data_IF_947198803153
#
_entry.id   IF_947198803153
#
_cell.length_a   1.000
_cell.length_b   1.000
_cell.length_c   1.000
_cell.angle_alpha   90.00
_cell.angle_beta   90.00
_cell.angle_gamma   90.00
#
_symmetry.space_group_name_H-M   'P 1'
#
loop_
_entity.id
_entity.type
_entity.pdbx_description
1 polymer ?
#
# COMPACT_ATOMS: atom_id res chain seq x y z
N UNK A 1 -13.12 31.97 56.95
CA UNK A 1 -13.39 30.42 55.64
C UNK A 1 -13.51 30.62 54.19
N UNK A 2 -12.21 31.13 53.84
CA UNK A 2 -12.50 31.16 51.72
C UNK A 2 -12.02 29.78 51.17
N UNK A 3 -13.07 29.38 50.76
CA UNK A 3 -13.13 27.82 49.92
C UNK A 3 -12.71 28.41 48.62
N UNK A 4 -11.21 28.12 48.22
CA UNK A 4 -10.94 28.17 46.88
C UNK A 4 -11.08 27.19 46.23
N UNK A 5 -12.39 27.40 45.46
CA UNK A 5 -12.22 26.58 44.06
C UNK A 5 -10.99 26.61 43.59
N UNK A 6 -10.23 25.31 43.34
CA UNK A 6 -9.36 24.99 42.25
C UNK A 6 -10.08 24.26 41.33
N UNK A 7 -10.84 24.99 40.77
CA UNK A 7 -11.17 24.77 39.14
C UNK A 7 -9.85 24.27 38.15
N UNK A 8 -9.63 23.31 38.27
CA UNK A 8 -8.51 22.60 36.80
C UNK A 8 -9.06 23.15 36.13
N UNK A 9 -9.60 24.01 35.10
CA UNK A 9 -10.46 24.26 33.72
C UNK A 9 -9.63 22.89 33.01
N UNK A 10 -10.14 21.83 32.52
CA UNK A 10 -9.67 21.20 31.62
C UNK A 10 -9.59 21.86 30.14
N UNK A 11 -8.91 22.21 29.88
CA UNK A 11 -8.76 22.83 28.91
C UNK A 11 -9.39 22.28 27.41
N UNK A 12 -10.66 22.97 26.73
CA UNK A 12 -11.21 22.21 25.96
C UNK A 12 -10.69 20.93 24.92
N UNK A 13 -11.05 19.62 24.71
CA UNK A 13 -10.43 18.67 24.10
C UNK A 13 -10.30 19.36 22.76
N UNK A 14 -9.00 19.48 22.08
CA UNK A 14 -8.45 19.67 20.87
C UNK A 14 -9.12 19.35 19.71
N UNK A 15 -9.57 20.05 18.42
CA UNK A 15 -10.32 19.38 18.06
C UNK A 15 -9.87 18.77 16.63
N UNK A 16 -10.33 17.98 15.63
CA UNK A 16 -9.86 16.92 14.49
C UNK A 16 -9.20 17.96 13.97
N UNK A 17 -8.60 18.97 13.49
CA UNK A 17 -8.63 20.59 12.18
C UNK A 17 -7.24 20.43 13.09
N UNK A 18 -7.60 21.15 14.73
CA UNK A 18 -6.22 21.11 15.10
C UNK A 18 -4.92 19.92 15.05
N UNK A 19 -5.44 18.94 15.28
CA UNK A 19 -4.38 17.60 15.42
C UNK A 19 -3.91 17.01 13.77
N UNK A 20 -4.79 17.74 12.82
CA UNK A 20 -4.75 16.89 11.70
C UNK A 20 -3.50 18.33 10.54
N UNK A 21 -3.62 19.51 11.52
CA UNK A 21 -2.62 20.30 10.80
C UNK A 21 -1.49 19.67 11.74
N UNK A 22 -1.16 19.40 12.86
CA UNK A 22 -0.06 19.04 13.35
C UNK A 22 0.49 17.73 12.67
N UNK A 23 -0.44 16.69 12.33
CA UNK A 23 0.06 15.57 11.47
C UNK A 23 0.68 16.20 10.21
N UNK A 24 -0.20 17.03 9.32
CA UNK A 24 0.23 17.47 7.73
C UNK A 24 1.36 18.01 8.08
N UNK A 25 1.98 19.25 9.09
CA UNK A 25 2.95 20.23 9.46
C UNK A 25 4.56 18.84 9.74
N UNK A 26 4.01 17.47 10.10
CA UNK A 26 4.46 16.65 10.76
C UNK A 26 5.33 15.80 9.39
N UNK A 27 4.19 15.47 8.65
CA UNK A 27 4.40 15.39 7.55
C UNK A 27 5.39 15.63 6.08
N UNK A 28 5.42 17.11 6.58
CA UNK A 28 6.16 17.83 5.64
C UNK A 28 7.31 18.00 6.34
N UNK A 29 7.36 17.56 7.23
CA UNK A 29 9.02 17.82 8.26
C UNK A 29 9.64 16.39 7.84
N UNK A 30 9.16 15.26 7.98
CA UNK A 30 9.56 13.65 6.97
C UNK A 30 9.99 13.96 5.64
N UNK A 31 9.42 14.43 4.93
CA UNK A 31 9.35 15.05 3.46
C UNK A 31 10.77 15.65 3.22
N UNK A 32 10.86 16.74 3.95
CA UNK A 32 12.10 17.32 3.79
C UNK A 32 13.15 16.40 3.97
N UNK A 33 13.06 16.07 5.38
CA UNK A 33 13.84 15.12 5.79
C UNK A 33 14.42 14.33 4.98
N UNK A 34 13.73 13.36 4.12
CA UNK A 34 13.99 12.16 3.53
C UNK A 34 14.63 13.12 1.95
N UNK A 35 14.25 14.45 1.47
CA UNK A 35 14.85 14.91 0.35
C UNK A 35 15.92 16.11 0.77
N UNK A 36 16.17 15.74 1.96
CA UNK A 36 17.87 16.76 2.44
C UNK A 36 18.93 15.54 2.04
N UNK A 37 18.93 14.60 1.68
CA UNK A 37 20.58 14.00 0.90
C UNK A 37 20.18 13.63 -0.62
N UNK A 38 21.23 14.30 -1.01
CA UNK A 38 21.78 14.28 -2.58
C UNK A 38 21.05 12.63 -3.23
N UNK A 39 20.81 12.52 -4.39
CA UNK A 39 21.07 10.77 -4.43
C UNK A 39 21.68 11.37 -5.96
N UNK A 40 22.73 10.51 -5.74
CA UNK A 40 24.02 10.02 -6.58
C UNK A 40 23.73 8.74 -6.75
N UNK A 41 23.44 7.86 -6.12
CA UNK A 41 23.64 6.22 -5.85
C UNK A 41 21.99 5.96 -5.35
N UNK A 42 21.36 5.15 -6.27
CA UNK A 42 19.83 4.93 -5.53
C UNK A 42 20.08 3.68 -4.85
N UNK A 43 20.96 3.04 -4.82
CA UNK A 43 21.08 1.92 -4.02
C UNK A 43 21.57 1.52 -2.21
N UNK A 44 21.24 2.99 -2.41
CA UNK A 44 22.13 4.08 -0.81
C UNK A 44 20.78 3.90 -0.21
N UNK A 45 19.70 4.09 -0.79
CA UNK A 45 18.24 4.45 -0.29
C UNK A 45 17.52 3.23 -0.51
N UNK A 46 16.46 3.32 1.09
CA UNK A 46 15.88 1.61 1.16
C UNK A 46 14.46 2.47 1.20
N UNK A 47 13.59 1.56 0.76
CA UNK A 47 12.03 1.54 0.84
C UNK A 47 11.68 1.36 2.16
N UNK A 48 11.30 2.40 3.03
CA UNK A 48 10.24 1.95 4.04
C UNK A 48 8.90 2.10 4.36
N UNK A 49 8.59 1.20 4.31
CA UNK A 49 7.23 1.02 4.30
C UNK A 49 6.07 0.98 5.75
N UNK A 50 5.85 2.84 6.50
CA UNK A 50 5.72 3.22 7.73
C UNK A 50 4.38 4.52 7.06
N UNK A 51 3.53 4.26 7.33
CA UNK A 51 2.14 5.09 7.10
C UNK A 51 2.36 5.82 5.69
N UNK A 52 2.70 5.05 4.78
CA UNK A 52 3.41 5.07 3.49
C UNK A 52 4.68 4.95 3.21
N UNK A 53 4.94 5.55 1.76
CA UNK A 53 6.78 4.11 1.12
C UNK A 53 7.34 5.80 1.43
N UNK A 54 8.69 5.60 1.84
CA UNK A 54 9.27 6.39 1.80
C UNK A 54 11.18 5.56 1.30
N UNK A 55 11.96 6.73 0.25
CA UNK A 55 13.19 6.24 -0.23
C UNK A 55 13.65 6.68 1.00
N UNK A 56 14.36 6.16 2.14
CA UNK A 56 15.23 7.20 2.97
C UNK A 56 16.67 6.37 2.78
N UNK A 57 17.41 6.87 3.05
CA UNK A 57 19.20 7.04 3.30
C UNK A 57 19.46 6.48 4.48
N UNK A 58 20.15 5.45 4.50
CA UNK A 58 20.92 5.22 5.95
C UNK A 58 21.43 6.19 6.65
N UNK A 59 22.14 7.44 6.40
CA UNK A 59 22.37 8.74 7.08
C UNK A 59 21.52 9.54 7.81
N UNK A 60 20.03 9.45 7.36
CA UNK A 60 19.45 9.87 8.11
C UNK A 60 18.01 8.85 8.29
N UNK A 61 18.42 7.96 8.70
CA UNK A 61 17.51 6.35 9.02
C UNK A 61 17.63 6.72 10.31
N UNK A 62 18.12 7.17 11.37
CA UNK A 62 17.50 7.23 13.06
C UNK A 62 16.64 8.61 13.04
N UNK A 63 16.87 9.70 12.62
CA UNK A 63 16.12 10.59 12.87
C UNK A 63 14.85 10.59 12.03
N UNK A 64 14.84 9.69 10.76
CA UNK A 64 13.49 9.32 10.10
C UNK A 64 12.49 8.52 10.92
N UNK A 65 13.11 7.13 11.71
CA UNK A 65 12.58 6.92 12.75
C UNK A 65 11.81 7.24 13.90
N UNK A 66 12.56 8.44 14.22
CA UNK A 66 12.20 9.29 15.28
C UNK A 66 10.60 9.95 14.80
N UNK A 67 10.87 10.72 13.95
CA UNK A 67 9.56 11.84 13.13
C UNK A 67 8.64 10.80 12.98
N UNK A 68 8.53 9.29 12.55
CA UNK A 68 7.70 8.35 12.28
C UNK A 68 6.82 7.87 13.55
N UNK A 69 7.33 7.91 14.62
CA UNK A 69 6.94 7.70 15.95
C UNK A 69 6.23 8.78 16.33
N UNK A 70 6.39 10.03 16.37
CA UNK A 70 5.90 11.14 16.58
C UNK A 70 4.38 11.35 15.39
N UNK A 71 4.60 10.95 14.52
CA UNK A 71 3.74 10.87 13.33
C UNK A 71 2.72 10.30 13.88
N UNK A 72 2.73 8.60 14.05
CA UNK A 72 2.00 7.60 15.13
C UNK A 72 1.01 8.24 15.90
N UNK A 73 1.93 8.94 17.14
CA UNK A 73 1.34 9.56 17.96
C UNK A 73 0.01 10.57 17.66
N UNK A 74 0.45 11.36 17.26
CA UNK A 74 -0.46 13.05 16.46
C UNK A 74 -1.75 12.13 15.81
N UNK A 75 -1.29 11.08 14.58
CA UNK A 75 -2.25 9.83 14.05
C UNK A 75 -3.61 9.53 14.99
N UNK A 76 -2.85 8.78 15.95
CA UNK A 76 -3.60 8.70 17.09
C UNK A 76 -4.85 10.03 17.68
N UNK A 77 -4.25 10.50 18.12
CA UNK A 77 -4.89 12.12 18.50
C UNK A 77 -5.45 12.21 17.75
N UNK A 78 -5.26 12.72 16.63
CA UNK A 78 -6.69 13.28 15.60
C UNK A 78 -7.55 12.16 15.44
N UNK A 79 -7.40 10.94 15.25
CA UNK A 79 -8.33 9.66 15.19
C UNK A 79 -9.18 9.74 16.09
N UNK A 80 -8.40 10.25 17.77
CA UNK A 80 -9.48 9.98 18.53
C UNK A 80 -10.55 11.09 18.56
N UNK A 81 -9.97 12.48 17.87
CA UNK A 81 -11.13 13.63 17.73
C UNK A 81 -11.47 13.66 16.64
N UNK A 82 -11.49 12.58 15.71
CA UNK A 82 -12.06 12.16 14.43
C UNK A 82 -13.47 11.19 15.27
N UNK A 83 -13.59 10.67 15.72
CA UNK A 83 -14.50 9.41 16.47
C UNK A 83 -15.45 10.48 17.55
N UNK A 84 -14.63 11.23 18.00
CA UNK A 84 -15.66 12.35 19.22
C UNK A 84 -16.43 13.17 18.40
N UNK A 85 -16.08 13.84 17.28
CA UNK A 85 -17.00 14.84 16.19
C UNK A 85 -17.93 13.74 15.07
N UNK A 86 -17.74 12.63 15.26
CA UNK A 86 -18.64 11.88 14.74
C UNK A 86 -18.26 11.95 13.24
N UNK A 87 -17.18 11.78 12.85
CA UNK A 87 -16.42 11.73 11.33
C UNK A 87 -16.67 10.47 10.87
N UNK A 88 -17.50 9.78 10.02
CA UNK A 88 -17.06 8.69 9.42
C UNK A 88 -16.33 8.28 8.93
N UNK A 89 -14.97 7.44 8.16
CA UNK A 89 -14.18 7.35 7.83
C UNK A 89 -14.74 6.00 6.92
N UNK A 90 -15.57 6.50 5.27
CA UNK A 90 -16.58 5.86 4.24
C UNK A 90 -14.91 5.69 3.40
N UNK A 91 -13.98 4.43 3.45
CA UNK A 91 -13.14 3.85 2.80
C UNK A 91 -13.32 2.69 2.17
N UNK A 92 -13.90 2.32 1.30
CA UNK A 92 -14.29 0.90 0.83
C UNK A 92 -12.65 0.54 0.36
N UNK A 93 -12.35 -0.60 0.29
CA UNK A 93 -11.28 -1.60 -0.19
C UNK A 93 -10.88 -0.70 -1.11
N UNK A 94 -9.38 -0.39 -1.26
CA UNK A 94 -8.74 0.05 -2.27
C UNK A 94 -7.57 -0.53 -2.57
N UNK A 95 -7.08 -0.91 -3.77
CA UNK A 95 -5.68 -1.70 -4.16
C UNK A 95 -4.32 -0.47 -3.58
N UNK A 96 -3.74 -1.58 -2.71
CA UNK A 96 -2.72 -0.60 -2.08
C UNK A 96 -1.57 -0.24 -3.26
N UNK A 97 -1.57 0.85 -3.41
CA UNK A 97 -0.84 1.65 -4.65
C UNK A 97 0.66 1.50 -3.60
N UNK A 98 1.52 0.48 -4.29
CA UNK A 98 2.87 0.10 -3.99
C UNK A 98 3.82 0.65 -4.85
N UNK A 99 5.05 1.11 -4.30
CA UNK A 99 5.82 1.58 -5.68
C UNK A 99 6.31 0.35 -6.45
N UNK A 100 6.85 0.80 -7.75
CA UNK A 100 7.20 -0.26 -8.57
C UNK A 100 8.48 -0.54 -8.82
N UNK A 101 9.32 0.91 -8.23
CA UNK A 101 10.88 1.02 -8.27
C UNK A 101 11.23 2.58 -7.67
N UNK A 102 12.36 2.25 -7.24
CA UNK A 102 13.21 3.87 -6.89
C UNK A 102 14.03 4.50 -7.48
N UNK A 103 14.38 5.59 -7.93
CA UNK A 103 14.94 6.49 -8.79
C UNK A 103 15.85 7.43 -8.47
N UNK A 104 16.91 7.72 -8.46
CA UNK A 104 17.16 8.98 -8.55
C UNK A 104 16.85 10.20 -9.77
N UNK A 105 16.21 11.30 -9.72
CA UNK A 105 15.36 11.95 -10.24
C UNK A 105 16.05 13.49 -9.97
N UNK A 106 16.66 14.16 -11.01
CA UNK A 106 16.91 15.47 -10.64
C UNK A 106 17.62 15.52 -8.97
N UNK A 107 18.75 14.44 -9.00
CA UNK A 107 19.31 14.59 -8.08
C UNK A 107 18.78 14.11 -6.55
N UNK A 108 17.58 14.06 -6.98
CA UNK A 108 16.58 13.20 -5.25
C UNK A 108 16.17 11.54 -5.65
N UNK A 109 15.65 11.06 -4.57
CA UNK A 109 15.54 9.83 -4.44
C UNK A 109 14.04 9.50 -4.62
N UNK A 110 13.52 9.44 -5.52
CA UNK A 110 12.06 9.22 -5.91
C UNK A 110 11.13 7.69 -5.62
N UNK A 111 10.46 7.48 -5.51
CA UNK A 111 9.44 6.38 -5.69
C UNK A 111 8.81 6.46 -7.17
N UNK A 112 8.61 5.60 -8.15
CA UNK A 112 7.75 5.44 -9.54
C UNK A 112 6.75 4.48 -9.06
N UNK A 113 5.37 4.52 -9.00
CA UNK A 113 4.08 4.03 -8.88
C UNK A 113 3.35 3.65 -10.14
N UNK A 114 2.54 3.25 -10.30
CA UNK A 114 1.91 3.01 -11.53
C UNK A 114 0.83 4.15 -12.19
N UNK A 115 0.97 5.01 -11.51
CA UNK A 115 0.52 6.28 -12.09
C UNK A 115 1.56 7.24 -12.62
N UNK A 116 2.64 6.80 -12.16
CA UNK A 116 3.78 8.00 -12.77
C UNK A 116 4.27 7.05 -14.00
N UNK A 117 3.86 5.98 -14.52
CA UNK A 117 4.10 5.40 -16.19
C UNK A 117 3.80 6.25 -17.02
N UNK A 118 4.17 6.34 -18.25
CA UNK A 118 3.76 5.94 -19.11
C UNK A 118 2.61 5.07 -20.18
N UNK A 119 1.70 4.79 -20.91
CA UNK A 119 1.05 3.73 -21.45
C UNK A 119 1.71 2.47 -22.40
N UNK A 120 2.95 3.38 -22.84
CA UNK A 120 3.68 2.17 -23.56
C UNK A 120 4.55 1.84 -22.43
N UNK A 121 5.01 2.21 -21.25
CA UNK A 121 5.72 1.17 -20.15
C UNK A 121 5.06 0.58 -19.44
N UNK A 122 3.27 1.01 -19.53
CA UNK A 122 2.44 -0.37 -18.57
C UNK A 122 2.47 -1.40 -19.95
N UNK A 123 1.98 -0.96 -20.97
CA UNK A 123 2.02 -2.28 -22.00
C UNK A 123 3.04 -3.49 -22.31
N UNK A 124 4.43 -2.49 -22.16
CA UNK A 124 5.75 -3.36 -21.90
C UNK A 124 5.81 -4.24 -20.58
N UNK A 125 5.52 -3.38 -19.75
CA UNK A 125 5.58 -4.34 -18.13
C UNK A 125 4.54 -5.09 -18.01
N UNK A 126 3.05 -4.92 -18.78
CA UNK A 126 2.08 -5.79 -18.28
C UNK A 126 2.29 -7.40 -18.66
N UNK A 127 3.41 -7.87 -19.81
CA UNK A 127 3.34 -9.26 -20.05
C UNK A 127 4.16 -10.14 -19.16
N UNK A 128 5.71 -8.97 -18.70
CA UNK A 128 6.72 -9.26 -17.75
C UNK A 128 5.64 -9.68 -16.57
N UNK A 129 5.25 -8.53 -15.87
CA UNK A 129 4.61 -9.01 -14.24
C UNK A 129 3.47 -10.45 -14.58
N UNK A 130 2.86 -10.14 -15.72
CA UNK A 130 1.71 -11.67 -15.58
C UNK A 130 3.00 -12.88 -15.63
N UNK A 131 4.28 -12.89 -16.40
CA UNK A 131 4.22 -14.09 -16.53
C UNK A 131 5.43 -14.32 -14.68
N UNK A 132 5.78 -13.29 -14.22
CA UNK A 132 6.30 -13.53 -12.84
C UNK A 132 5.41 -13.88 -11.90
N UNK A 133 3.63 -13.83 -11.61
CA UNK A 133 2.71 -13.69 -11.11
C UNK A 133 2.84 -15.42 -11.00
N UNK A 134 2.56 -15.79 -12.56
CA UNK A 134 2.61 -17.50 -13.05
C UNK A 134 3.81 -17.95 -12.51
N UNK A 135 4.87 -17.30 -12.13
CA UNK A 135 5.91 -17.96 -12.28
C UNK A 135 6.54 -18.08 -10.60
N UNK A 136 5.51 -17.32 -9.87
CA UNK A 136 5.77 -17.22 -8.36
C UNK A 136 6.64 -18.21 -7.34
N UNK A 137 5.05 -19.10 -7.91
CA UNK A 137 5.02 -20.49 -6.68
C UNK A 137 5.42 -21.36 -7.25
N UNK A 138 5.76 -21.78 -8.34
CA UNK A 138 5.71 -22.69 -9.71
C UNK A 138 6.93 -23.95 -9.60
N UNK A 139 7.29 -23.66 -7.94
CA UNK A 139 8.32 -24.99 -7.15
C UNK A 139 7.84 -25.41 -5.77
N UNK A 140 7.06 -24.66 -5.46
CA UNK A 140 6.68 -24.48 -4.03
C UNK A 140 5.06 -25.23 -4.19
N UNK A 141 5.36 -26.70 -3.69
CA UNK A 141 4.45 -28.14 -3.46
C UNK A 141 3.10 -27.89 -2.65
N UNK A 142 2.14 -28.03 -3.47
CA UNK A 142 0.84 -28.23 -2.17
C UNK A 142 0.88 -29.43 -2.08
N UNK A 143 0.64 -29.50 -0.43
CA UNK A 143 0.43 -30.84 0.61
C UNK A 143 -0.70 -30.33 1.21
N UNK A 144 -0.92 -29.30 1.79
CA UNK A 144 -2.11 -28.74 2.28
C UNK A 144 -2.61 -27.73 1.57
N UNK A 145 -3.80 -27.79 1.30
CA UNK A 145 -4.80 -27.07 0.89
C UNK A 145 -5.28 -25.58 1.42
N UNK A 146 -4.65 -25.76 2.91
CA UNK A 146 -5.47 -24.83 3.99
C UNK A 146 -3.99 -23.69 4.31
N UNK A 147 -3.20 -24.30 3.44
CA UNK A 147 -1.85 -23.06 3.48
C UNK A 147 -2.31 -22.01 2.77
N UNK A 148 -2.86 -21.93 1.51
CA UNK A 148 -3.34 -21.63 0.24
C UNK A 148 -4.65 -20.73 0.38
N UNK A 149 -4.89 -19.51 -0.81
CA UNK A 149 -5.86 -19.12 -0.83
C UNK A 149 -5.74 -18.60 -1.69
N UNK A 150 -6.74 -18.08 -2.74
CA UNK A 150 -7.24 -17.85 -3.98
C UNK A 150 -6.96 -16.05 -3.93
N UNK A 151 -6.24 -15.70 -4.72
CA UNK A 151 -6.64 -14.05 -5.12
C UNK A 151 -6.81 -13.81 -6.51
N UNK A 152 -7.54 -12.46 -6.86
CA UNK A 152 -7.26 -12.35 -7.90
C UNK A 152 -7.16 -11.69 -8.96
N UNK A 153 -6.61 -11.59 -10.41
CA UNK A 153 -5.90 -11.35 -10.80
C UNK A 153 -6.80 -10.35 -12.42
N UNK A 154 -6.65 -8.97 -12.41
CA UNK A 154 -7.01 -8.53 -14.02
C UNK A 154 -7.03 -9.29 -14.81
N UNK A 155 -7.73 -10.08 -15.95
CA UNK A 155 -7.22 -10.41 -17.36
C UNK A 155 -8.39 -9.72 -18.61
N UNK A 156 -8.62 -9.01 -19.32
CA UNK A 156 -8.92 -9.06 -20.53
C UNK A 156 -10.67 -8.47 -19.86
N UNK A 157 -11.11 -7.36 -19.11
CA UNK A 157 -12.41 -7.42 -18.22
C UNK A 157 -12.84 -8.36 -17.41
N UNK A 158 -12.13 -9.57 -17.46
CA UNK A 158 -12.60 -10.81 -16.80
C UNK A 158 -11.58 -10.67 -15.37
N UNK A 159 -12.02 -11.84 -14.51
CA UNK A 159 -10.90 -11.36 -13.58
C UNK A 159 -10.23 -13.37 -13.46
N UNK A 160 -8.69 -13.53 -13.42
CA UNK A 160 -8.19 -14.89 -13.35
C UNK A 160 -7.97 -14.88 -11.94
N UNK A 161 -8.21 -16.42 -11.41
CA UNK A 161 -7.87 -16.50 -9.89
C UNK A 161 -7.02 -17.23 -9.86
N UNK A 162 -5.65 -16.93 -8.96
CA UNK A 162 -4.29 -17.30 -8.76
C UNK A 162 -4.49 -17.79 -7.18
N UNK A 163 -3.55 -19.16 -7.20
CA UNK A 163 -3.16 -19.13 -5.57
C UNK A 163 -1.89 -18.81 -4.96
N UNK A 164 -2.15 -18.37 -3.85
CA UNK A 164 -1.45 -17.66 -2.90
C UNK A 164 -1.19 -18.27 -2.12
N UNK A 165 0.15 -18.60 -1.48
CA UNK A 165 0.65 -18.91 0.23
C UNK A 165 0.36 -18.13 0.83
N UNK A 166 -0.24 -18.34 2.32
CA UNK A 166 -0.92 -17.88 3.12
C UNK A 166 0.37 -16.99 4.28
N UNK A 167 1.65 -17.72 4.11
CA UNK A 167 2.56 -17.44 4.93
C UNK A 167 3.86 -17.09 3.64
N UNK A 168 4.37 -18.44 3.27
CA UNK A 168 5.09 -18.12 2.54
C UNK A 168 5.74 -16.71 1.54
N UNK A 169 6.39 -15.99 1.79
CA UNK A 169 6.59 -15.03 0.82
C UNK A 169 5.07 -13.89 0.22
N UNK A 170 4.01 -14.40 0.85
CA UNK A 170 2.88 -13.55 1.05
C UNK A 170 2.52 -12.23 0.62
N UNK A 171 3.42 -11.26 1.13
CA UNK A 171 3.37 -9.90 0.95
C UNK A 171 4.24 -9.47 -0.47
N UNK A 172 5.05 -10.25 -0.27
CA UNK A 172 5.64 -10.08 -1.93
C UNK A 172 4.68 -10.44 -3.03
N UNK A 173 3.88 -11.47 -3.44
CA UNK A 173 3.49 -11.89 -3.71
C UNK A 173 2.37 -10.68 -3.93
N UNK A 174 1.73 -10.58 -2.97
CA UNK A 174 0.10 -9.47 -2.71
C UNK A 174 0.58 -7.98 -3.57
N UNK A 175 2.13 -7.80 -3.24
CA UNK A 175 2.54 -6.43 -4.04
C UNK A 175 2.73 -6.53 -5.64
N UNK A 176 2.85 -7.80 -5.65
CA UNK A 176 2.97 -8.08 -7.45
C UNK A 176 1.28 -8.14 -8.03
N UNK A 177 1.12 -8.98 -7.51
CA UNK A 177 -0.73 -8.60 -8.01
C UNK A 177 -1.47 -7.11 -8.03
N UNK A 178 -1.20 -6.32 -6.49
CA UNK A 178 -1.59 -5.14 -6.44
C UNK A 178 -0.98 -4.26 -7.77
N UNK A 179 0.19 -3.77 -7.95
CA UNK A 179 0.63 -3.66 -8.97
C UNK A 179 0.12 -3.95 -10.30
N UNK A 180 0.47 -4.74 -10.85
CA UNK A 180 -0.64 -6.01 -11.92
C UNK A 180 -1.58 -5.62 -12.19
N UNK A 181 -2.62 -5.73 -11.17
CA UNK A 181 -4.03 -5.14 -10.78
C UNK A 181 -4.18 -3.74 -11.45
N UNK A 182 -3.40 -2.57 -10.53
CA UNK A 182 -3.28 -0.94 -10.90
C UNK A 182 -2.80 -0.80 -12.17
N UNK A 183 -2.17 -1.66 -12.97
CA UNK A 183 -1.63 -1.25 -14.28
C UNK A 183 -2.58 -1.63 -15.37
N UNK A 184 -3.32 -2.59 -14.89
CA UNK A 184 -4.65 -3.62 -16.03
C UNK A 184 -5.83 -2.35 -15.57
N UNK A 185 -5.76 -1.92 -14.50
CA UNK A 185 -7.26 -0.52 -14.14
C UNK A 185 -6.88 0.46 -15.04
N UNK A 186 -5.81 0.64 -14.79
CA UNK A 186 -5.05 2.35 -15.79
C UNK A 186 -5.38 2.21 -17.17
N UNK A 187 -4.54 0.56 -17.92
CA UNK A 187 -5.13 0.36 -19.14
C UNK A 187 -6.43 0.47 -19.72
N UNK A 188 -7.08 -0.21 -18.95
CA UNK A 188 -8.21 -0.33 -19.06
C UNK A 188 -8.99 0.67 -18.87
N UNK A 189 -8.84 1.77 -18.30
CA UNK A 189 -10.05 2.93 -18.06
C UNK A 189 -9.10 4.12 -19.75
N UNK A 190 -8.02 3.85 -19.53
CA UNK A 190 -6.91 4.66 -20.85
C UNK A 190 -7.97 3.89 -22.36
N UNK A 191 -8.29 2.62 -22.42
CA UNK A 191 -8.59 2.22 -23.33
C UNK A 191 -10.22 2.39 -23.92
N UNK A 192 -10.94 3.17 -22.67
CA UNK A 192 -12.84 3.12 -22.44
C UNK A 192 -13.47 2.15 -22.24
N UNK A 193 -12.82 0.96 -21.61
CA UNK A 193 -13.46 -0.40 -21.64
C UNK A 193 -14.22 -0.16 -20.72
N UNK A 194 -15.45 -0.74 -21.72
CA UNK A 194 -16.95 -0.78 -20.28
C UNK A 194 -16.42 -2.20 -19.66
N UNK A 195 -16.01 -2.30 -18.44
CA UNK A 195 -15.95 -3.63 -17.86
C UNK A 195 -16.68 -3.81 -16.61
N UNK A 196 -18.33 -3.29 -17.51
CA UNK A 196 -19.68 -3.59 -16.35
C UNK A 196 -19.74 -4.87 -15.58
N UNK A 197 -19.57 -5.95 -16.17
CA UNK A 197 -19.31 -7.31 -14.98
C UNK A 197 -18.16 -7.41 -14.20
N UNK A 198 -17.48 -6.76 -14.37
CA UNK A 198 -16.46 -6.74 -13.34
C UNK A 198 -16.21 -5.67 -12.27
N UNK A 199 -16.56 -5.95 -10.73
CA UNK A 199 -16.39 -4.77 -9.80
C UNK A 199 -15.24 -4.71 -9.38
N UNK A 200 -14.66 -3.72 -9.76
CA UNK A 200 -12.97 -3.65 -8.56
C UNK A 200 -13.23 -4.23 -7.60
N UNK A 201 -14.43 -4.51 -7.14
CA UNK A 201 -13.85 -5.28 -5.47
C UNK A 201 -14.12 -6.04 -5.72
N UNK A 202 -14.26 -7.35 -6.25
CA UNK A 202 -13.82 -8.29 -6.95
C UNK A 202 -12.55 -8.76 -6.65
N UNK A 203 -11.43 -7.72 -7.04
CA UNK A 203 -10.01 -8.30 -6.60
C UNK A 203 -10.18 -8.60 -5.33
N UNK A 204 -11.11 -8.27 -4.42
CA UNK A 204 -10.50 -8.28 -2.74
C UNK A 204 -11.62 -9.78 -2.91
N UNK A 205 -12.14 -10.80 -3.48
CA UNK A 205 -13.25 -11.59 -2.99
C UNK A 205 -11.57 -12.72 -2.74
N UNK A 206 -11.75 -13.66 -1.85
CA UNK A 206 -10.87 -14.65 -1.56
C UNK A 206 -11.58 -15.78 -2.20
N UNK A 207 -10.53 -17.19 -2.67
CA UNK A 207 -11.09 -17.85 -3.24
C UNK A 207 -10.80 -19.48 -2.56
N UNK A 208 -11.07 -20.62 -2.61
CA UNK A 208 -11.10 -21.70 -1.60
C UNK A 208 -9.94 -22.16 -2.83
N UNK A 209 -8.91 -23.06 -1.98
CA UNK A 209 -8.01 -23.52 -2.69
C UNK A 209 -8.31 -25.47 -2.82
N UNK A 210 -7.57 -26.13 -3.61
CA UNK A 210 -7.18 -27.80 -3.39
C UNK A 210 -5.69 -27.58 -3.58
N UNK A 211 -5.38 -29.04 -3.09
CA UNK A 211 -4.06 -29.51 -3.87
C UNK A 211 -4.03 -30.44 -4.96
N UNK A 212 -4.13 -30.77 -6.21
CA UNK A 212 -4.16 -31.40 -6.65
C UNK A 212 -2.91 -31.71 -7.64
N UNK A 213 -1.65 -32.72 -7.88
CA UNK A 213 -0.90 -33.36 -8.62
C UNK A 213 0.36 -32.50 -8.02
N UNK A 214 0.29 -32.18 -6.57
CA UNK A 214 1.10 -31.45 -5.61
C UNK A 214 1.34 -29.88 -6.07
N UNK A 215 0.23 -29.50 -6.73
CA UNK A 215 0.07 -27.73 -7.18
C UNK A 215 -1.45 -27.16 -6.63
N UNK A 216 -1.31 -25.80 -6.30
CA UNK A 216 -2.51 -25.52 -5.82
C UNK A 216 -3.30 -25.20 -6.83
N UNK A 217 -4.89 -25.32 -6.82
CA UNK A 217 -5.70 -25.21 -7.69
C UNK A 217 -6.70 -24.51 -7.24
N UNK A 218 -6.63 -23.26 -7.64
CA UNK A 218 -8.30 -22.19 -7.46
C UNK A 218 -9.39 -22.92 -7.88
N UNK A 219 -10.17 -23.12 -6.99
CA UNK A 219 -11.79 -23.38 -7.07
C UNK A 219 -12.71 -22.29 -7.24
N UNK A 220 -13.38 -22.25 -8.73
CA UNK A 220 -14.56 -21.86 -9.11
C UNK A 220 -15.55 -22.11 -9.36
N UNK A 221 -16.22 -22.30 -8.16
CA UNK A 221 -17.42 -22.20 -7.90
C UNK A 221 -17.99 -20.73 -8.02
#
# INVERSE_FOLDING_TARGET
MVILFIACSKSEPKSYEYWNNLVSEKYEEINALVQSVPCTDIEAFEIIKRNGYYPVHFSVRKQFDRLQVELEQLQQERNIASSREGMLSDIGPRIPNHPLRKVCDSGKAKLIYVKDLSMEEIDSELPVRYKEIKAFYKDVRCTDASQWTGHYIFSDCKMEAIAVHKTDRHEEMLERIDIYNLMKMRKAASENLNCNKTSSNSVFSIKPVECRDEKPVVIEK
#
